data_IF_938556719256
#
_entry.id   IF_938556719256
#
_cell.length_a   1.000
_cell.length_b   1.000
_cell.length_c   1.000
_cell.angle_alpha   90.00
_cell.angle_beta   90.00
_cell.angle_gamma   90.00
#
_symmetry.space_group_name_H-M   'P 1'
#
loop_
_entity.id
_entity.type
_entity.pdbx_description
1 polymer ?
#
# COMPACT_ATOMS: atom_id res chain seq x y z
N UNK A 1 -20.84 -45.95 -21.99
CA UNK A 1 -20.50 -44.52 -22.32
C UNK A 1 -22.16 -43.77 -21.73
N UNK A 2 -22.14 -42.92 -20.65
CA UNK A 2 -22.84 -42.33 -19.97
C UNK A 2 -22.52 -40.67 -20.66
N UNK A 3 -23.44 -40.62 -21.30
CA UNK A 3 -23.38 -38.91 -22.10
C UNK A 3 -23.48 -38.08 -21.25
N UNK A 4 -22.69 -36.70 -21.44
CA UNK A 4 -22.25 -35.63 -20.55
C UNK A 4 -23.84 -34.63 -20.34
N UNK A 5 -24.92 -35.24 -20.58
CA UNK A 5 -26.20 -34.92 -20.52
C UNK A 5 -26.40 -35.38 -18.88
N UNK A 6 -26.53 -36.58 -18.80
CA UNK A 6 -26.60 -37.34 -17.36
C UNK A 6 -26.25 -36.57 -16.41
N UNK A 7 -24.66 -36.68 -16.61
CA UNK A 7 -23.53 -36.22 -15.51
C UNK A 7 -24.00 -34.65 -15.06
N UNK A 8 -24.73 -33.70 -15.91
CA UNK A 8 -24.96 -32.39 -15.98
C UNK A 8 -26.55 -32.63 -14.94
N UNK A 9 -27.10 -33.80 -15.28
CA UNK A 9 -28.44 -34.10 -14.51
C UNK A 9 -28.56 -34.55 -13.09
N UNK A 10 -27.13 -35.20 -12.77
CA UNK A 10 -26.65 -35.25 -11.30
C UNK A 10 -25.87 -34.55 -10.92
N UNK A 11 -25.46 -33.61 -11.32
CA UNK A 11 -25.10 -32.37 -10.55
C UNK A 11 -26.27 -31.46 -9.98
N UNK A 12 -26.65 -31.10 -11.33
CA UNK A 12 -27.97 -30.07 -10.65
C UNK A 12 -29.00 -30.88 -9.40
N UNK A 13 -29.16 -31.91 -9.51
CA UNK A 13 -29.98 -32.51 -8.64
C UNK A 13 -29.30 -32.24 -6.98
N UNK A 14 -28.45 -32.71 -7.36
CA UNK A 14 -27.36 -32.75 -5.73
C UNK A 14 -27.20 -30.73 -5.05
N UNK A 15 -27.16 -30.14 -6.07
CA UNK A 15 -27.55 -28.71 -5.94
C UNK A 15 -28.91 -28.25 -5.24
N UNK A 16 -29.80 -28.67 -6.15
CA UNK A 16 -31.50 -28.55 -5.54
C UNK A 16 -31.81 -29.59 -4.57
N UNK A 17 -30.98 -30.31 -3.85
CA UNK A 17 -31.37 -31.20 -2.77
C UNK A 17 -30.40 -30.23 -1.68
N UNK A 18 -29.31 -29.75 -1.70
CA UNK A 18 -28.69 -28.82 -0.87
C UNK A 18 -29.01 -27.37 -0.37
N UNK A 19 -29.94 -27.59 -1.52
CA UNK A 19 -30.63 -25.72 -1.45
C UNK A 19 -32.25 -25.94 -0.82
N UNK A 20 -32.94 -27.21 -0.81
CA UNK A 20 -33.98 -27.32 -0.09
C UNK A 20 -34.10 -27.23 1.66
N UNK A 21 -34.47 -26.32 2.00
CA UNK A 21 -34.29 -25.56 3.62
C UNK A 21 -33.29 -24.80 4.22
N UNK A 22 -33.35 -23.88 3.10
CA UNK A 22 -32.10 -22.25 3.29
C UNK A 22 -33.46 -21.27 3.37
N UNK A 23 -33.80 -20.85 4.31
CA UNK A 23 -34.93 -19.82 4.26
C UNK A 23 -34.25 -18.17 3.37
N UNK A 24 -34.76 -17.90 2.55
CA UNK A 24 -34.77 -17.03 1.39
C UNK A 24 -34.50 -15.46 2.26
N UNK A 25 -34.74 -15.59 3.61
CA UNK A 25 -34.71 -14.29 4.19
C UNK A 25 -33.67 -14.26 5.10
N UNK A 26 -32.03 -15.09 4.83
CA UNK A 26 -31.12 -14.88 5.41
C UNK A 26 -30.45 -14.64 4.52
N UNK A 27 -30.54 -14.40 3.22
CA UNK A 27 -29.95 -13.56 2.27
C UNK A 27 -29.31 -12.14 2.08
N UNK A 28 -30.18 -11.23 2.71
CA UNK A 28 -29.82 -9.94 3.05
C UNK A 28 -29.96 -9.88 4.80
N UNK A 29 -28.85 -9.47 4.78
CA UNK A 29 -27.83 -8.94 6.09
C UNK A 29 -26.29 -8.34 5.24
N UNK A 30 -25.74 -7.25 5.69
CA UNK A 30 -24.60 -6.65 5.39
C UNK A 30 -24.05 -6.89 3.95
N UNK A 31 -24.83 -5.84 3.53
CA UNK A 31 -23.95 -4.97 2.28
C UNK A 31 -23.51 -3.89 3.04
N UNK A 32 -22.44 -3.83 3.37
CA UNK A 32 -21.61 -2.68 3.96
C UNK A 32 -19.81 -2.35 2.93
N UNK A 33 -19.86 -1.29 2.29
CA UNK A 33 -18.02 -1.72 1.38
C UNK A 33 -17.41 -1.23 2.00
N UNK A 34 -16.69 -1.52 2.71
CA UNK A 34 -15.49 -1.88 3.34
C UNK A 34 -14.28 -2.58 2.72
N UNK A 35 -13.24 -2.08 1.70
CA UNK A 35 -12.63 -2.40 1.09
C UNK A 35 -11.17 -2.09 2.25
N UNK A 36 -11.15 -3.73 2.27
CA UNK A 36 -9.98 -3.84 3.06
C UNK A 36 -8.76 -4.65 2.04
N UNK A 37 -7.81 -3.97 1.76
CA UNK A 37 -6.72 -4.45 1.40
C UNK A 37 -5.72 -5.15 2.86
N UNK A 38 -5.98 -6.30 3.14
CA UNK A 38 -5.17 -7.25 4.03
C UNK A 38 -4.35 -7.64 3.25
N UNK A 39 -3.43 -6.87 3.13
CA UNK A 39 -1.71 -8.20 2.43
C UNK A 39 -1.15 -7.93 4.38
N UNK A 40 -1.15 -8.88 4.55
CA UNK A 40 -0.40 -8.99 5.81
C UNK A 40 0.72 -10.10 5.38
N UNK A 41 1.78 -10.00 5.57
CA UNK A 41 3.07 -10.83 4.90
C UNK A 41 3.28 -12.06 6.33
N UNK A 42 3.36 -13.25 6.03
CA UNK A 42 3.63 -14.08 6.82
C UNK A 42 5.20 -15.01 5.63
N UNK A 43 6.24 -14.61 5.78
CA UNK A 43 7.53 -14.57 5.59
C UNK A 43 7.27 -15.75 6.51
N UNK A 44 7.01 -17.25 5.78
CA UNK A 44 7.77 -18.51 6.84
C UNK A 44 8.27 -19.58 5.44
N UNK A 45 9.29 -19.36 4.66
CA UNK A 45 9.82 -20.49 4.31
C UNK A 45 10.98 -20.86 4.54
N UNK A 46 11.63 -21.78 5.61
CA UNK A 46 12.94 -21.59 5.91
C UNK A 46 13.45 -22.53 4.42
N UNK A 47 14.68 -21.93 3.59
CA UNK A 47 15.33 -22.62 2.38
C UNK A 47 16.79 -22.83 3.35
N UNK A 48 16.88 -24.06 4.23
CA UNK A 48 18.26 -24.80 4.28
C UNK A 48 18.10 -26.16 4.24
N UNK A 49 18.39 -26.98 3.11
CA UNK A 49 18.90 -28.18 2.94
C UNK A 49 18.60 -28.77 1.79
N UNK A 50 19.49 -29.32 0.81
CA UNK A 50 19.84 -30.39 0.35
C UNK A 50 19.30 -30.23 -0.77
N UNK A 51 19.92 -29.49 -2.43
CA UNK A 51 19.76 -29.91 -3.83
C UNK A 51 19.99 -31.61 -3.61
N UNK A 52 18.93 -32.32 -3.98
CA UNK A 52 18.84 -33.41 -4.55
C UNK A 52 17.65 -33.84 -5.61
N UNK A 53 17.69 -33.50 -6.93
CA UNK A 53 17.14 -33.69 -8.07
C UNK A 53 16.07 -34.17 -8.01
N UNK A 54 14.85 -33.43 -8.46
CA UNK A 54 13.35 -33.86 -9.60
C UNK A 54 13.01 -32.33 -10.18
N UNK A 55 13.77 -31.81 -11.19
CA UNK A 55 12.71 -30.87 -11.92
C UNK A 55 11.04 -30.68 -11.79
N UNK A 56 10.67 -30.12 -10.88
CA UNK A 56 9.26 -29.53 -10.68
C UNK A 56 9.23 -29.04 -11.83
N UNK A 57 8.09 -29.35 -13.25
CA UNK A 57 7.61 -28.73 -14.17
C UNK A 57 6.82 -27.49 -13.42
N UNK A 58 6.92 -26.16 -13.63
CA UNK A 58 6.39 -25.14 -13.25
C UNK A 58 5.14 -24.73 -13.41
N UNK A 59 4.01 -24.93 -12.65
CA UNK A 59 2.68 -24.85 -13.89
C UNK A 59 2.52 -23.44 -13.95
N UNK A 60 2.58 -22.74 -15.50
CA UNK A 60 2.22 -21.53 -15.12
C UNK A 60 0.74 -21.11 -15.48
N UNK A 61 0.26 -21.26 -14.38
CA UNK A 61 -0.67 -19.97 -14.29
C UNK A 61 -0.09 -18.44 -14.72
N UNK A 62 -0.72 -18.68 -16.87
CA UNK A 62 -0.19 -17.45 -17.34
C UNK A 62 -0.58 -16.34 -16.76
N UNK A 63 0.44 -15.80 -16.41
CA UNK A 63 0.05 -13.96 -15.54
C UNK A 63 -0.25 -13.12 -16.86
N UNK A 64 -1.59 -12.96 -16.98
CA UNK A 64 -2.40 -12.14 -18.40
C UNK A 64 -2.06 -10.81 -18.08
N UNK A 65 -1.14 -10.18 -17.09
CA UNK A 65 -1.53 -9.16 -16.60
C UNK A 65 0.15 -8.57 -16.67
N UNK A 66 1.20 -8.11 -17.42
CA UNK A 66 2.74 -8.37 -17.21
C UNK A 66 2.89 -6.72 -17.44
N UNK A 67 3.82 -6.32 -16.31
CA UNK A 67 4.90 -4.79 -16.33
C UNK A 67 5.07 -4.94 -17.16
N UNK A 68 5.43 -4.43 -18.29
CA UNK A 68 6.78 -4.35 -19.11
C UNK A 68 7.87 -3.54 -18.36
N UNK A 69 7.79 -2.74 -17.50
CA UNK A 69 8.69 -1.78 -16.54
C UNK A 69 8.35 -2.68 -15.29
N UNK A 70 9.38 -3.38 -15.16
CA UNK A 70 9.53 -4.09 -13.52
C UNK A 70 9.46 -2.36 -12.40
N UNK A 71 9.95 -1.65 -12.88
CA UNK A 71 9.78 -0.62 -12.03
C UNK A 71 8.77 -0.21 -10.83
N UNK A 72 7.54 -0.32 -11.83
CA UNK A 72 6.17 0.32 -11.59
C UNK A 72 5.96 -0.95 -10.14
N UNK A 73 6.19 -1.96 -10.10
CA UNK A 73 6.64 -2.77 -8.63
C UNK A 73 6.80 -2.23 -7.37
N UNK A 74 7.55 -0.99 -7.81
CA UNK A 74 8.18 0.06 -6.44
C UNK A 74 7.39 0.72 -5.95
N UNK A 75 5.59 0.97 -6.75
CA UNK A 75 4.51 1.35 -5.64
C UNK A 75 4.62 3.18 -6.17
N UNK A 76 3.54 3.74 -5.84
CA UNK A 76 3.38 4.70 -6.10
C UNK A 76 3.04 5.84 -4.44
N UNK A 77 3.40 7.30 -4.64
CA UNK A 77 2.92 8.05 -3.42
C UNK A 77 1.69 8.84 -4.09
N UNK A 78 0.76 8.72 -3.05
CA UNK A 78 -0.71 9.33 -3.35
C UNK A 78 -0.18 10.60 -2.34
N UNK A 79 -0.45 11.84 -2.71
CA UNK A 79 -0.56 13.51 -2.15
C UNK A 79 -2.17 13.69 -1.98
N UNK A 80 -2.52 14.15 -0.89
CA UNK A 80 -4.12 14.77 -0.95
C UNK A 80 -4.40 15.72 -1.78
N UNK A 81 -5.27 15.89 -2.51
CA UNK A 81 -5.61 17.38 -3.50
C UNK A 81 -5.42 18.82 -2.97
N UNK A 82 -5.73 18.36 -1.53
CA UNK A 82 -5.62 19.83 -0.69
C UNK A 82 -4.42 20.43 -0.44
N UNK A 83 -2.89 19.27 -0.42
CA UNK A 83 -1.70 19.74 -0.39
C UNK A 83 -1.54 20.10 -1.78
N UNK A 84 -1.73 19.17 -2.46
CA UNK A 84 -1.00 19.08 -4.08
C UNK A 84 -1.68 20.70 -4.77
N UNK A 85 -2.99 21.47 -4.04
CA UNK A 85 -3.77 22.95 -4.51
C UNK A 85 -3.45 23.61 -3.69
N UNK A 86 -1.88 23.72 -2.48
CA UNK A 86 -1.94 24.46 -1.65
C UNK A 86 -0.75 25.47 -2.48
N UNK A 87 -1.18 26.69 -2.57
CA UNK A 87 -0.55 27.72 -4.01
C UNK A 87 0.93 28.22 -2.61
N UNK A 88 0.58 28.00 -1.61
CA UNK A 88 1.66 28.50 -0.72
C UNK A 88 2.94 27.75 -0.50
N UNK A 89 2.80 26.03 -1.13
CA UNK A 89 3.62 25.18 -1.21
C UNK A 89 4.40 25.14 -2.55
N UNK A 90 5.49 25.24 -2.90
CA UNK A 90 6.48 25.16 -3.93
C UNK A 90 6.32 23.47 -4.47
N UNK A 91 6.44 23.21 -6.11
CA UNK A 91 6.58 22.15 -6.43
C UNK A 91 7.44 20.95 -5.53
N UNK A 92 8.41 21.43 -5.72
CA UNK A 92 9.66 20.62 -4.74
C UNK A 92 8.85 20.41 -3.77
N UNK A 93 8.05 21.45 -2.47
CA UNK A 93 8.22 21.40 -1.16
C UNK A 93 6.87 19.89 -1.20
N UNK A 94 5.81 19.96 -2.28
CA UNK A 94 4.85 18.92 -2.31
C UNK A 94 5.37 17.67 -2.73
N UNK A 95 6.85 17.55 -3.69
CA UNK A 95 7.31 15.95 -4.21
C UNK A 95 8.48 15.73 -2.68
N UNK A 96 8.70 16.72 -2.08
CA UNK A 96 8.92 16.07 -0.80
C UNK A 96 8.45 15.51 0.25
N UNK A 97 6.96 16.50 0.49
CA UNK A 97 6.10 15.51 1.19
C UNK A 97 5.73 14.26 0.17
N UNK A 98 5.22 14.29 -0.48
CA UNK A 98 5.08 12.95 -1.27
C UNK A 98 6.06 12.00 -0.66
N UNK A 99 7.69 12.39 -1.11
CA UNK A 99 8.27 11.27 -0.84
C UNK A 99 8.22 10.99 0.56
N UNK A 100 7.99 11.88 1.55
CA UNK A 100 8.15 11.39 2.90
C UNK A 100 6.57 10.79 3.01
N UNK A 101 5.09 10.50 2.39
CA UNK A 101 4.46 9.45 1.72
C UNK A 101 4.59 8.06 1.72
N UNK A 102 5.24 8.02 0.59
CA UNK A 102 6.33 6.78 -0.19
C UNK A 102 6.87 6.15 1.16
N UNK A 103 7.88 7.29 1.97
CA UNK A 103 8.71 6.15 2.99
C UNK A 103 7.84 5.17 4.45
N UNK A 104 6.39 6.26 4.68
CA UNK A 104 5.37 5.98 5.58
C UNK A 104 5.13 4.58 5.38
N UNK A 105 4.90 4.32 4.07
CA UNK A 105 3.68 3.14 3.38
C UNK A 105 4.94 2.11 3.35
N UNK A 106 6.28 1.75 3.15
CA UNK A 106 7.08 1.01 2.76
C UNK A 106 8.01 0.07 4.23
N UNK A 107 7.66 -1.38 3.96
CA UNK A 107 7.08 -2.32 4.80
C UNK A 107 7.79 -2.08 6.05
N UNK A 108 8.87 -1.22 6.59
CA UNK A 108 9.87 -0.99 7.34
C UNK A 108 9.45 0.20 8.22
N UNK A 109 8.50 0.92 7.37
CA UNK A 109 8.82 2.63 7.93
C UNK A 109 9.47 3.02 8.51
N UNK A 110 11.00 2.81 7.67
CA UNK A 110 12.31 3.19 7.88
C UNK A 110 12.50 4.33 7.11
N UNK A 111 12.60 6.13 8.03
CA UNK A 111 12.82 6.83 7.74
C UNK A 111 13.79 7.21 7.35
N UNK A 112 14.70 7.55 6.15
CA UNK A 112 15.35 8.12 5.68
C UNK A 112 16.33 9.17 6.05
N UNK A 113 17.52 9.04 6.25
CA UNK A 113 18.22 10.43 7.25
C UNK A 113 17.66 11.41 6.06
N UNK A 114 18.04 12.73 6.64
CA UNK A 114 18.34 14.36 5.96
C UNK A 114 19.13 13.92 4.53
N UNK A 115 20.44 13.23 4.24
CA UNK A 115 21.07 13.37 3.50
C UNK A 115 20.37 12.12 2.08
N UNK A 116 19.64 11.05 2.99
CA UNK A 116 19.10 10.67 1.63
C UNK A 116 17.74 11.38 1.33
N UNK A 117 16.87 11.97 1.77
CA UNK A 117 15.87 12.86 1.61
C UNK A 117 16.62 14.22 0.12
N UNK A 118 18.17 14.60 0.56
CA UNK A 118 18.36 15.45 -0.15
C UNK A 118 19.39 14.55 -2.09
N UNK A 119 19.52 13.38 -1.46
CA UNK A 119 20.09 12.41 -2.31
C UNK A 119 18.63 12.04 -3.65
N UNK A 120 17.81 11.84 -3.04
CA UNK A 120 16.87 10.65 -3.72
C UNK A 120 15.47 12.23 -4.24
N UNK A 121 16.05 13.37 -4.00
CA UNK A 121 15.52 14.80 -4.74
C UNK A 121 16.52 14.93 -5.01
N UNK A 122 17.25 14.99 -5.31
CA UNK A 122 18.70 15.47 -6.04
C UNK A 122 19.08 16.94 -5.62
N UNK A 123 18.59 17.21 -4.27
CA UNK A 123 18.82 19.22 -4.03
C UNK A 123 19.71 18.97 -2.84
N UNK A 124 20.64 20.43 -2.53
CA UNK A 124 20.79 20.32 -1.59
C UNK A 124 20.65 19.99 -0.12
N UNK A 125 22.06 19.26 1.06
CA UNK A 125 20.66 19.18 1.94
C UNK A 125 20.43 20.51 2.83
N UNK A 126 20.89 21.53 2.76
CA UNK A 126 20.11 22.36 3.00
C UNK A 126 18.89 23.28 2.39
N UNK A 127 18.64 22.96 1.15
CA UNK A 127 17.67 22.99 0.80
C UNK A 127 16.03 22.22 1.57
N UNK A 128 16.91 21.00 1.26
CA UNK A 128 15.65 20.19 2.10
C UNK A 128 15.69 20.35 3.23
N UNK A 129 16.06 20.93 4.46
CA UNK A 129 16.20 21.12 5.63
C UNK A 129 14.92 22.85 5.95
N UNK A 130 15.22 23.65 4.86
CA UNK A 130 14.71 24.87 5.05
C UNK A 130 12.87 24.25 3.99
N UNK A 131 12.71 22.94 3.55
CA UNK A 131 11.44 22.61 2.89
C UNK A 131 10.93 21.96 4.33
N UNK A 132 11.90 20.90 4.62
CA UNK A 132 11.57 20.76 6.24
C UNK A 132 10.54 21.63 7.02
N UNK A 133 11.11 22.28 7.13
CA UNK A 133 11.12 23.52 8.73
C UNK A 133 9.70 24.17 7.84
N UNK A 134 9.36 24.28 6.13
CA UNK A 134 8.22 25.06 5.87
C UNK A 134 7.18 23.78 5.56
N UNK A 135 7.32 22.60 5.79
CA UNK A 135 5.96 21.95 6.25
C UNK A 135 5.76 21.40 7.53
N UNK A 136 6.70 21.94 8.60
CA UNK A 136 6.30 21.79 9.94
C UNK A 136 6.00 22.76 10.37
N UNK A 137 5.98 23.96 9.62
CA UNK A 137 5.46 25.60 9.99
C UNK A 137 4.39 25.51 9.84
N UNK A 138 3.78 24.50 8.34
CA UNK A 138 2.32 24.19 7.85
C UNK A 138 1.76 23.33 8.82
N UNK A 139 2.30 22.37 9.44
CA UNK A 139 1.58 21.62 10.40
C UNK A 139 1.46 20.48 9.63
N UNK A 140 2.08 20.41 8.22
CA UNK A 140 1.84 18.98 7.47
C UNK A 140 2.66 18.05 7.89
N UNK A 141 3.55 17.96 9.02
CA UNK A 141 4.71 17.18 9.51
C UNK A 141 5.52 17.58 11.12
N UNK A 142 5.56 16.95 11.85
CA UNK A 142 6.38 17.20 13.18
C UNK A 142 7.68 16.62 13.55
N UNK A 143 8.69 16.65 13.96
CA UNK A 143 10.21 16.68 13.72
C UNK A 143 9.97 16.16 15.28
N UNK A 144 10.38 14.80 15.87
CA UNK A 144 10.80 14.53 17.01
C UNK A 144 12.35 14.12 17.34
N UNK A 145 13.23 14.93 17.66
CA UNK A 145 14.76 14.59 18.10
C UNK A 145 15.32 13.77 18.58
N UNK A 146 15.90 12.94 18.36
CA UNK A 146 16.14 11.56 19.47
C UNK A 146 17.22 11.63 20.20
N UNK A 147 17.90 12.51 20.20
CA UNK A 147 19.41 12.31 20.73
C UNK A 147 20.66 12.02 19.77
N UNK A 148 22.00 12.10 20.26
CA UNK A 148 23.11 11.71 19.41
C UNK A 148 23.48 10.35 18.87
N UNK A 149 23.52 10.24 17.56
CA UNK A 149 23.68 9.09 16.99
C UNK A 149 22.24 8.71 16.37
N UNK A 150 21.00 8.88 16.76
CA UNK A 150 19.65 8.56 15.91
C UNK A 150 19.14 9.25 15.30
N UNK A 151 18.24 8.59 14.48
CA UNK A 151 17.41 9.21 13.19
C UNK A 151 16.51 10.27 13.67
N UNK A 152 16.28 11.79 13.27
CA UNK A 152 14.88 12.17 13.86
C UNK A 152 13.67 11.40 12.90
N UNK A 153 13.06 10.79 14.24
CA UNK A 153 11.28 10.85 14.36
C UNK A 153 10.82 11.65 13.07
N UNK A 154 9.93 11.37 12.13
CA UNK A 154 9.01 12.51 11.55
C UNK A 154 7.65 11.71 11.47
N UNK A 155 6.91 12.58 12.23
CA UNK A 155 5.10 12.42 12.60
C UNK A 155 4.55 12.60 10.90
N UNK A 156 3.70 12.25 9.96
CA UNK A 156 2.54 12.86 8.76
C UNK A 156 1.45 13.11 10.14
N UNK A 157 0.97 14.53 10.22
CA UNK A 157 0.20 15.18 10.58
C UNK A 157 -1.57 14.90 10.12
N UNK A 158 -2.12 14.98 10.65
CA UNK A 158 -3.23 15.04 10.40
C UNK A 158 -3.82 16.18 9.44
N UNK A 159 -4.62 16.49 8.23
CA UNK A 159 -4.66 17.20 7.48
C UNK A 159 -5.86 18.48 8.16
N UNK A 160 -6.31 18.35 8.90
CA UNK A 160 -7.45 18.92 9.74
C UNK A 160 -6.84 20.42 10.40
N UNK A 161 -5.06 19.41 10.87
CA UNK A 161 -4.03 20.40 11.67
C UNK A 161 -3.61 21.36 11.01
N UNK A 162 -3.15 21.29 9.45
CA UNK A 162 -2.76 21.97 8.48
C UNK A 162 -4.19 22.86 7.53
N UNK A 163 -5.24 22.49 7.47
CA UNK A 163 -6.14 23.07 6.84
C UNK A 163 -7.32 22.82 7.83
N UNK A 164 -7.14 23.71 8.72
CA UNK A 164 -8.59 23.98 9.73
C UNK A 164 -9.71 23.94 9.34
N UNK A 165 -10.30 24.54 8.13
CA UNK A 165 -11.21 24.98 7.52
C UNK A 165 -11.86 23.24 6.92
N UNK A 166 -11.16 22.20 7.13
CA UNK A 166 -12.00 20.86 6.37
C UNK A 166 -12.16 20.31 7.65
N UNK A 167 -12.60 20.75 8.88
CA UNK A 167 -13.41 20.09 9.67
C UNK A 167 -15.07 20.56 9.53
N UNK A 168 -15.43 18.86 9.19
CA UNK A 168 -17.00 19.07 9.09
C UNK A 168 -17.33 18.56 10.54
#
# INVERSE_FOLDING_TARGET
MVTATEEKRKQRHIIDEAIKGVPLDKIEADVKPSLHLDVKPSLHYIYSSTNTHKEVKEDLHQRTLIFEDKNIRKGFAQVPNVVLRDSTLSGNEKTLYALLLSYAWQDKECFPGQDKLAEDMGLSRVSVNQMLSKLKNKKLIRIKRQGLGKVNIYHIRKLSDAYPQMVD
#
